data_IF_314241669372
#
_entry.id   IF_314241669372
#
_cell.length_a   1.000
_cell.length_b   1.000
_cell.length_c   1.000
_cell.angle_alpha   90.00
_cell.angle_beta   90.00
_cell.angle_gamma   90.00
#
_symmetry.space_group_name_H-M   'P 1'
#
loop_
_entity.id
_entity.type
_entity.pdbx_description
1 polymer ?
#
# COMPACT_ATOMS: atom_id res chain seq x y z
N UNK A 1 9.12 17.61 -7.61
CA UNK A 1 8.16 16.92 -8.76
C UNK A 1 8.36 15.21 -8.49
N UNK A 2 7.52 14.46 -7.73
CA UNK A 2 7.78 13.22 -7.09
C UNK A 2 7.55 12.02 -8.49
N UNK A 3 8.05 11.37 -9.16
CA UNK A 3 8.03 10.99 -10.52
C UNK A 3 6.66 9.33 -10.06
N UNK A 4 5.48 9.44 -10.60
CA UNK A 4 4.33 8.70 -10.06
C UNK A 4 4.86 7.59 -10.63
N UNK A 5 5.43 6.99 -11.21
CA UNK A 5 6.23 5.56 -11.76
C UNK A 5 7.34 5.54 -10.53
N UNK A 6 7.21 4.88 -9.53
CA UNK A 6 7.81 4.10 -8.51
C UNK A 6 9.34 3.18 -9.27
N UNK A 7 10.02 2.93 -8.66
CA UNK A 7 11.24 1.98 -9.29
C UNK A 7 10.88 0.55 -9.53
N UNK A 8 11.67 -0.21 -10.16
CA UNK A 8 11.82 -1.26 -10.71
C UNK A 8 12.20 -2.37 -9.74
N UNK A 9 11.17 -3.27 -9.64
CA UNK A 9 11.18 -4.78 -8.52
C UNK A 9 12.62 -5.35 -8.58
N UNK A 10 13.53 -5.53 -9.43
CA UNK A 10 14.43 -5.98 -9.92
C UNK A 10 15.27 -5.00 -10.08
N UNK A 11 16.64 -4.82 -10.04
CA UNK A 11 17.67 -4.01 -10.47
C UNK A 11 18.36 -5.15 -11.41
N UNK A 12 18.44 -4.72 -12.84
CA UNK A 12 19.43 -5.27 -13.66
C UNK A 12 20.73 -4.88 -13.95
N UNK A 13 20.79 -3.59 -13.25
CA UNK A 13 21.99 -3.07 -13.70
C UNK A 13 23.51 -2.35 -12.41
N UNK A 14 24.63 -2.73 -12.35
CA UNK A 14 25.46 -2.55 -11.17
C UNK A 14 24.48 -1.19 -10.06
N UNK A 15 25.11 -1.46 -8.92
CA UNK A 15 25.00 0.07 -8.12
C UNK A 15 25.63 0.79 -8.55
N UNK A 16 25.14 2.14 -8.35
CA UNK A 16 26.09 3.21 -8.21
C UNK A 16 26.20 4.34 -7.35
N UNK A 17 27.20 5.15 -7.13
CA UNK A 17 27.79 6.09 -6.09
C UNK A 17 26.66 7.32 -6.39
N UNK A 18 26.81 7.84 -5.18
CA UNK A 18 25.92 9.54 -4.58
C UNK A 18 26.69 10.18 -3.62
N UNK A 19 27.63 10.86 -4.10
CA UNK A 19 28.85 11.69 -3.67
C UNK A 19 28.39 13.78 -3.68
N UNK A 20 28.83 13.66 -2.28
CA UNK A 20 28.83 15.26 -2.46
C UNK A 20 30.39 15.93 -2.96
N UNK A 21 30.00 16.93 -4.43
CA UNK A 21 31.43 17.55 -4.88
C UNK A 21 31.25 19.08 -5.33
N UNK A 22 32.34 19.50 -5.12
CA UNK A 22 32.02 21.21 -5.72
C UNK A 22 30.47 21.81 -5.30
N UNK A 23 29.96 21.39 -4.27
CA UNK A 23 28.65 22.19 -3.83
C UNK A 23 27.53 21.28 -4.30
N UNK A 24 27.85 20.57 -4.77
CA UNK A 24 26.57 19.62 -5.25
C UNK A 24 26.56 18.30 -5.12
N UNK A 25 25.60 17.45 -5.25
CA UNK A 25 25.31 16.14 -5.52
C UNK A 25 25.60 15.71 -7.07
N UNK A 26 26.33 14.38 -6.87
CA UNK A 26 27.10 13.98 -8.32
C UNK A 26 25.86 12.71 -7.80
N UNK A 27 25.13 11.93 -8.82
CA UNK A 27 24.76 11.02 -8.79
C UNK A 27 24.66 10.21 -9.98
N UNK A 28 25.31 9.38 -9.71
CA UNK A 28 25.76 8.03 -11.05
C UNK A 28 26.41 8.85 -11.97
N UNK A 29 27.97 9.30 -11.27
CA UNK A 29 28.86 10.81 -12.37
C UNK A 29 28.06 11.83 -13.05
N UNK A 30 26.64 12.14 -12.28
CA UNK A 30 25.62 13.19 -12.91
C UNK A 30 25.66 13.64 -12.15
N UNK A 31 25.95 15.20 -12.35
CA UNK A 31 25.75 16.24 -11.34
C UNK A 31 24.42 16.85 -11.44
N UNK A 32 23.87 17.10 -10.43
CA UNK A 32 22.19 16.96 -9.90
C UNK A 32 22.39 18.76 -9.30
N UNK A 33 22.56 19.77 -9.70
CA UNK A 33 22.92 20.90 -9.13
C UNK A 33 21.30 21.79 -8.46
N UNK A 34 19.97 20.94 -9.30
CA UNK A 34 19.14 22.18 -9.19
C UNK A 34 17.80 20.62 -8.95
N UNK A 35 18.49 19.80 -7.86
CA UNK A 35 17.59 18.93 -7.97
C UNK A 35 16.95 17.68 -9.31
N UNK A 36 16.76 16.71 -8.75
CA UNK A 36 16.51 15.21 -10.04
C UNK A 36 15.40 15.74 -10.93
N UNK A 37 15.27 15.63 -12.43
CA UNK A 37 14.18 15.55 -13.15
C UNK A 37 13.53 14.10 -13.37
N UNK A 38 12.61 13.85 -13.77
CA UNK A 38 11.98 12.85 -14.02
C UNK A 38 12.92 12.14 -15.30
N UNK A 39 13.59 12.75 -16.10
CA UNK A 39 14.76 12.08 -17.03
C UNK A 39 15.83 11.64 -16.04
N UNK A 40 16.29 11.63 -15.02
CA UNK A 40 16.98 11.73 -14.24
C UNK A 40 16.94 10.31 -13.54
N UNK A 41 15.41 10.51 -13.05
CA UNK A 41 14.69 9.51 -12.76
C UNK A 41 14.80 8.43 -13.04
N UNK A 42 14.65 8.39 -14.48
CA UNK A 42 13.87 7.73 -15.41
C UNK A 42 15.56 6.50 -15.56
N UNK A 43 17.00 7.30 -16.16
CA UNK A 43 17.61 6.67 -16.22
C UNK A 43 18.61 5.72 -14.90
N UNK A 44 17.75 6.54 -13.86
CA UNK A 44 18.55 5.57 -12.72
C UNK A 44 17.41 4.47 -12.10
N UNK A 45 16.40 4.04 -12.63
CA UNK A 45 15.27 2.69 -12.50
C UNK A 45 16.22 1.33 -12.95
N UNK A 46 16.88 1.27 -13.79
CA UNK A 46 17.70 -0.24 -14.11
C UNK A 46 18.64 0.01 -12.56
N UNK A 47 19.19 0.24 -11.65
CA UNK A 47 19.96 0.38 -11.31
C UNK A 47 19.74 -0.94 -9.98
N UNK A 48 20.42 -1.81 -9.61
CA UNK A 48 20.49 -2.36 -8.13
C UNK A 48 20.18 -1.67 -7.26
N UNK A 49 20.88 -0.10 -7.11
CA UNK A 49 20.48 0.71 -5.35
C UNK A 49 21.94 1.58 -5.86
N UNK A 50 21.73 2.92 -5.06
CA UNK A 50 22.61 3.51 -4.95
C UNK A 50 23.43 3.87 -3.35
N UNK A 51 24.93 3.59 -3.62
CA UNK A 51 25.90 3.86 -2.26
C UNK A 51 25.18 5.01 -2.05
N UNK A 52 25.81 5.84 -0.78
CA UNK A 52 25.37 7.07 -0.51
C UNK A 52 27.57 7.19 0.42
N UNK A 53 27.75 7.94 -0.06
CA UNK A 53 28.87 8.56 0.20
C UNK A 53 28.82 9.88 1.21
N UNK A 54 28.99 9.95 1.98
CA UNK A 54 28.47 11.26 2.99
C UNK A 54 29.93 12.32 3.46
N UNK A 55 29.69 13.53 2.78
CA UNK A 55 30.35 14.30 3.78
C UNK A 55 30.15 14.41 5.13
N UNK A 56 31.69 14.91 5.36
CA UNK A 56 31.88 15.22 7.04
C UNK A 56 30.94 16.53 7.28
N UNK A 57 30.74 17.11 6.59
CA UNK A 57 30.39 18.75 6.69
C UNK A 57 28.72 18.35 6.34
N UNK A 58 27.36 19.00 6.94
CA UNK A 58 25.97 19.17 6.50
C UNK A 58 26.15 19.37 5.76
N UNK A 59 24.91 18.95 4.53
CA UNK A 59 24.37 19.28 2.90
C UNK A 59 22.95 19.26 2.38
N UNK A 60 22.88 20.14 2.07
CA UNK A 60 21.34 19.75 1.52
C UNK A 60 20.88 18.30 1.32
N UNK A 61 19.81 17.36 2.15
CA UNK A 61 19.29 16.69 1.44
C UNK A 61 18.17 15.84 0.86
N UNK A 62 17.82 17.37 -0.21
CA UNK A 62 16.69 17.02 -1.48
C UNK A 62 17.10 16.46 -2.52
N UNK A 63 18.23 15.90 -2.92
CA UNK A 63 18.21 15.22 -3.89
C UNK A 63 18.18 13.85 -3.07
N UNK A 64 18.87 13.52 -2.28
CA UNK A 64 18.75 12.44 -1.45
C UNK A 64 17.09 11.73 -0.79
N UNK A 65 16.19 12.49 -0.51
CA UNK A 65 15.31 12.62 -0.24
C UNK A 65 14.52 12.58 -1.49
N UNK A 66 14.41 12.93 -2.93
CA UNK A 66 13.71 12.93 -4.05
C UNK A 66 14.49 12.10 -4.59
N UNK A 67 15.33 10.85 -4.64
CA UNK A 67 15.68 9.49 -5.10
C UNK A 67 14.90 8.36 -3.92
N UNK A 68 14.84 8.96 -3.22
CA UNK A 68 13.94 7.92 -1.76
C UNK A 68 13.13 7.73 -2.07
N UNK A 69 12.38 8.67 -2.87
CA UNK A 69 10.50 9.52 -2.63
C UNK A 69 10.58 8.53 -4.19
N UNK A 70 10.97 8.32 -5.22
CA UNK A 70 11.30 7.87 -6.86
C UNK A 70 11.35 6.53 -6.27
N UNK A 71 11.49 5.95 -4.71
CA UNK A 71 11.45 4.64 -4.91
C UNK A 71 13.22 3.40 -5.07
N UNK A 72 13.98 4.86 -5.29
CA UNK A 72 15.42 4.29 -5.50
C UNK A 72 15.86 4.06 -4.07
N UNK A 73 16.16 2.62 -4.33
CA UNK A 73 16.82 2.03 -3.11
C UNK A 73 18.38 2.75 -2.50
N UNK A 74 18.39 3.03 -1.93
CA UNK A 74 19.68 3.76 -0.93
C UNK A 74 20.23 2.91 0.03
N UNK A 75 21.72 2.88 0.57
CA UNK A 75 22.71 2.76 1.29
C UNK A 75 23.57 3.19 1.95
N UNK A 76 24.20 2.97 3.07
CA UNK A 76 25.45 3.69 3.27
C UNK A 76 25.97 2.71 4.39
N UNK A 77 27.42 2.59 4.73
CA UNK A 77 27.81 1.68 5.71
C UNK A 77 27.95 2.71 6.90
N UNK A 78 27.46 4.06 7.27
CA UNK A 78 27.62 4.77 8.24
C UNK A 78 26.89 5.71 7.72
N UNK A 79 26.41 6.63 9.05
CA UNK A 79 26.15 8.13 8.16
C UNK A 79 26.93 8.62 9.56
N UNK A 80 27.01 10.82 9.19
CA UNK A 80 27.66 11.01 9.37
C UNK A 80 27.01 11.67 10.94
N UNK A 81 27.39 12.08 11.72
CA UNK A 81 26.77 12.77 13.11
C UNK A 81 25.84 14.15 12.80
N UNK A 82 25.73 14.24 11.31
CA UNK A 82 24.90 15.75 11.67
C UNK A 82 23.52 15.11 11.13
N UNK A 83 23.49 14.17 10.65
CA UNK A 83 22.51 12.86 10.47
C UNK A 83 21.64 12.06 11.41
N UNK A 84 22.36 12.18 12.37
CA UNK A 84 21.61 10.56 13.46
C UNK A 84 20.22 11.18 13.65
N UNK A 85 19.47 12.17 13.75
CA UNK A 85 18.58 12.83 14.08
C UNK A 85 17.48 12.56 13.28
N UNK A 86 17.58 12.45 11.96
CA UNK A 86 16.69 12.33 10.81
C UNK A 86 16.35 10.47 10.74
N UNK A 87 15.23 10.03 10.33
CA UNK A 87 14.72 8.84 10.01
C UNK A 87 15.58 8.18 9.16
N UNK A 88 15.72 8.88 8.17
CA UNK A 88 16.71 8.66 7.05
C UNK A 88 17.90 7.57 7.26
N UNK A 89 18.55 7.94 8.05
CA UNK A 89 20.03 7.72 8.78
C UNK A 89 19.60 5.69 8.85
N UNK A 90 18.99 5.63 9.97
CA UNK A 90 18.28 4.06 10.07
C UNK A 90 18.04 3.38 9.39
N UNK A 91 17.18 4.08 7.78
CA UNK A 91 16.86 3.87 6.65
C UNK A 91 17.81 3.31 5.64
N UNK A 92 18.85 4.26 5.30
CA UNK A 92 20.46 3.95 4.77
C UNK A 92 20.60 3.06 5.42
N UNK A 93 21.35 2.97 6.74
CA UNK A 93 22.26 1.87 7.15
C UNK A 93 21.88 0.32 7.18
N UNK A 94 20.17 0.72 6.61
CA UNK A 94 19.64 -1.19 6.61
C UNK A 94 20.36 -2.41 5.43
N UNK A 95 21.41 -2.14 5.29
CA UNK A 95 22.08 -2.78 4.74
C UNK A 95 21.29 -4.79 4.57
N UNK A 96 20.57 -4.94 5.21
CA UNK A 96 20.14 -6.31 5.36
C UNK A 96 19.63 -6.85 3.81
N UNK A 97 19.39 -6.07 2.90
CA UNK A 97 18.83 -6.45 1.50
C UNK A 97 19.53 -6.53 0.27
N UNK A 98 20.83 -5.78 0.97
CA UNK A 98 21.69 -6.00 0.11
C UNK A 98 22.38 -7.60 -0.10
N UNK A 99 22.38 -8.43 1.01
CA UNK A 99 22.48 -10.15 1.02
C UNK A 99 21.68 -11.00 0.34
N UNK A 100 21.85 -11.34 -0.14
CA UNK A 100 21.29 -12.36 -0.90
C UNK A 100 20.66 -13.36 0.18
N UNK A 101 19.01 -13.72 -0.32
CA UNK A 101 17.96 -14.50 0.69
C UNK A 101 17.42 -15.41 -0.12
N UNK A 102 17.11 -16.42 0.53
CA UNK A 102 16.24 -17.64 0.27
C UNK A 102 14.88 -17.83 1.18
N UNK A 103 13.91 -18.03 0.74
CA UNK A 103 12.55 -18.44 1.76
C UNK A 103 13.07 -20.00 2.47
N UNK A 104 11.73 -20.06 3.08
CA UNK A 104 12.18 -21.75 3.36
C UNK A 104 12.08 -23.10 2.22
N UNK A 105 11.67 -22.53 1.34
CA UNK A 105 11.35 -23.29 0.53
C UNK A 105 12.79 -23.49 -0.95
N UNK A 106 13.89 -22.48 -0.69
CA UNK A 106 15.05 -22.47 -1.42
C UNK A 106 14.94 -21.53 -2.41
N UNK A 107 13.71 -20.38 -2.47
CA UNK A 107 13.63 -19.52 -3.59
C UNK A 107 13.99 -18.28 -3.25
N UNK A 108 14.90 -17.84 -4.42
CA UNK A 108 15.17 -16.36 -4.17
C UNK A 108 14.69 -15.13 -3.51
N UNK A 109 14.23 -14.56 -2.66
CA UNK A 109 13.57 -13.30 -2.17
C UNK A 109 14.31 -12.07 -2.07
N UNK A 110 15.70 -11.84 -2.79
CA UNK A 110 16.38 -10.45 -2.81
C UNK A 110 16.22 -9.38 -3.25
N UNK A 111 15.30 -9.69 -4.51
CA UNK A 111 14.58 -8.88 -5.13
C UNK A 111 13.05 -8.56 -4.38
N UNK A 112 12.49 -8.99 -3.38
CA UNK A 112 11.50 -8.76 -2.57
C UNK A 112 12.51 -8.09 -1.57
N UNK A 113 13.34 -8.44 -0.86
CA UNK A 113 14.04 -7.03 0.14
C UNK A 113 14.39 -6.11 -0.73
N UNK A 114 14.87 -6.14 -1.57
CA UNK A 114 15.10 -4.91 -2.27
C UNK A 114 13.91 -3.89 -2.43
N UNK A 115 12.94 -4.50 -2.70
CA UNK A 115 11.61 -3.62 -3.30
C UNK A 115 11.15 -3.01 -1.60
N UNK A 116 11.52 -4.03 -0.77
CA UNK A 116 10.71 -3.66 0.64
C UNK A 116 11.06 -2.77 1.56
N UNK A 117 12.63 -2.26 1.00
CA UNK A 117 13.86 -1.62 0.97
C UNK A 117 13.22 -0.24 0.88
N UNK A 118 12.77 0.14 -0.64
CA UNK A 118 12.66 0.50 -1.71
C UNK A 118 11.38 1.05 -0.77
N UNK A 119 10.10 0.50 -0.72
CA UNK A 119 9.07 1.21 0.00
C UNK A 119 9.28 1.88 1.15
N UNK A 120 9.81 1.07 1.93
CA UNK A 120 10.41 2.03 3.35
C UNK A 120 11.24 3.12 3.28
N UNK A 121 11.77 3.45 2.73
CA UNK A 121 12.44 4.91 1.88
C UNK A 121 11.98 6.02 1.91
N UNK A 122 10.65 4.98 0.18
CA UNK A 122 10.08 5.78 -0.40
C UNK A 122 8.13 6.90 0.42
N UNK A 123 8.78 6.18 1.32
CA UNK A 123 7.45 6.62 2.49
C UNK A 123 8.51 7.45 2.88
N UNK A 124 9.72 7.95 3.73
CA UNK A 124 10.33 8.79 4.36
C UNK A 124 10.73 9.95 3.02
N UNK A 125 11.00 9.70 1.89
CA UNK A 125 11.08 10.49 0.72
C UNK A 125 9.71 11.46 0.81
N UNK A 126 9.11 10.37 0.33
CA UNK A 126 7.67 11.40 0.14
C UNK A 126 6.99 11.86 1.03
N UNK A 127 7.07 12.11 2.19
CA UNK A 127 7.03 12.97 3.32
C UNK A 127 7.80 14.47 3.61
N UNK A 128 9.09 14.54 2.52
CA UNK A 128 9.49 15.58 2.30
C UNK A 128 8.55 16.86 1.66
N UNK A 129 7.41 15.92 0.76
CA UNK A 129 6.60 16.77 -0.04
C UNK A 129 5.61 17.21 0.90
N UNK A 130 5.27 18.34 1.24
CA UNK A 130 4.36 19.20 1.45
C UNK A 130 3.20 19.08 1.08
N UNK A 131 2.79 18.74 -0.10
CA UNK A 131 1.33 18.46 -0.52
C UNK A 131 1.13 16.87 -0.02
N UNK A 132 1.98 15.83 0.15
CA UNK A 132 2.49 14.27 0.13
C UNK A 132 1.49 14.56 1.80
N UNK A 133 2.22 15.72 2.56
CA UNK A 133 2.03 15.50 4.32
C UNK A 133 0.70 16.38 4.12
N UNK A 134 0.05 17.02 3.47
CA UNK A 134 -1.37 17.73 3.43
C UNK A 134 -2.16 17.26 3.16
N UNK A 135 -2.30 15.83 2.10
CA UNK A 135 -2.86 14.76 1.87
C UNK A 135 -3.11 13.51 2.81
N UNK A 136 -1.86 13.52 3.20
CA UNK A 136 -1.90 12.30 4.50
C UNK A 136 -2.47 12.76 5.61
N UNK A 137 -2.84 13.74 6.08
CA UNK A 137 -3.38 14.44 7.31
C UNK A 137 -4.87 14.90 7.29
N UNK A 138 -5.54 14.58 5.76
CA UNK A 138 -6.72 14.78 5.96
C UNK A 138 -7.26 13.30 6.08
N UNK A 139 -8.88 13.13 6.99
CA UNK A 139 -9.63 12.14 6.93
C UNK A 139 -10.17 11.63 6.75
N UNK A 140 -9.54 9.88 6.71
CA UNK A 140 -10.35 8.74 5.95
C UNK A 140 -11.48 7.99 6.52
N UNK A 141 -12.60 7.88 6.03
CA UNK A 141 -13.62 6.80 6.88
C UNK A 141 -13.38 5.55 6.14
N UNK A 142 -12.82 4.47 6.91
CA UNK A 142 -12.75 3.01 6.24
C UNK A 142 -14.28 2.52 6.82
N UNK A 143 -14.67 1.89 5.50
CA UNK A 143 -16.10 1.42 5.38
C UNK A 143 -15.53 -0.06 4.85
N UNK A 144 -16.35 -0.42 6.12
CA UNK A 144 -16.46 -2.02 6.16
C UNK A 144 -17.95 -2.84 6.25
N UNK A 145 -18.00 -3.98 5.29
CA UNK A 145 -19.18 -4.57 5.25
C UNK A 145 -19.54 -5.66 5.38
N UNK A 146 -19.80 -6.52 6.35
CA UNK A 146 -19.84 -8.12 6.55
C UNK A 146 -20.84 -8.81 7.52
N UNK A 147 -20.56 -10.13 6.97
CA UNK A 147 -21.79 -10.87 6.87
C UNK A 147 -21.21 -11.93 8.08
N UNK A 148 -19.58 -11.86 8.23
CA UNK A 148 -19.64 -12.72 9.39
C UNK A 148 -19.04 -12.15 11.11
N UNK A 149 -20.25 -11.79 11.75
CA UNK A 149 -19.69 -11.58 13.04
C UNK A 149 -18.47 -11.98 13.54
N UNK A 150 -17.93 -13.19 13.65
CA UNK A 150 -16.38 -13.37 13.99
C UNK A 150 -15.79 -13.20 13.44
N UNK A 151 -15.37 -12.26 12.64
CA UNK A 151 -14.14 -11.49 11.95
C UNK A 151 -14.45 -10.27 12.26
N UNK A 152 -15.36 -9.49 13.46
CA UNK A 152 -15.49 -7.97 13.80
C UNK A 152 -14.12 -7.98 14.46
N UNK A 153 -13.48 -8.48 15.67
CA UNK A 153 -12.57 -8.55 16.43
C UNK A 153 -11.68 -8.48 15.48
N UNK A 154 -11.31 -9.41 14.78
CA UNK A 154 -10.02 -9.54 13.90
C UNK A 154 -9.84 -8.29 13.12
N UNK A 155 -11.12 -7.70 11.90
CA UNK A 155 -11.14 -6.78 11.60
C UNK A 155 -10.48 -5.19 12.36
N UNK A 156 -11.43 -5.03 13.52
CA UNK A 156 -10.47 -3.65 14.23
C UNK A 156 -9.63 -3.73 14.67
N UNK A 157 -8.38 -5.36 15.18
CA UNK A 157 -7.21 -5.36 15.50
C UNK A 157 -6.33 -4.88 14.25
N UNK A 158 -7.01 -5.07 13.07
CA UNK A 158 -6.11 -4.85 12.14
C UNK A 158 -6.04 -3.12 11.11
N UNK A 159 -7.30 -2.50 11.96
CA UNK A 159 -7.21 -1.37 11.28
C UNK A 159 -6.69 -0.26 12.73
N UNK A 160 -7.16 -0.65 14.15
CA UNK A 160 -6.29 -0.25 15.37
C UNK A 160 -4.57 -0.22 15.19
N UNK A 161 -3.93 -1.11 14.10
CA UNK A 161 -2.48 -1.15 13.69
C UNK A 161 -2.01 0.10 12.71
N UNK A 162 -3.45 0.93 12.04
CA UNK A 162 -2.84 1.93 11.33
C UNK A 162 -2.29 3.15 11.68
N UNK A 163 -0.93 3.63 11.29
CA UNK A 163 -0.34 4.80 11.49
C UNK A 163 -0.47 5.44 10.29
N UNK A 164 0.00 6.96 10.94
CA UNK A 164 0.48 7.91 10.32
C UNK A 164 -1.08 8.35 9.38
N UNK A 165 -2.33 8.13 9.93
CA UNK A 165 -3.45 8.27 9.48
C UNK A 165 -4.80 8.94 10.21
N UNK A 166 -5.11 9.63 9.82
CA UNK A 166 -6.25 10.29 10.72
C UNK A 166 -7.39 9.44 10.25
N UNK A 167 -7.83 8.28 10.88
CA UNK A 167 -9.26 7.63 10.44
C UNK A 167 -10.44 7.46 11.76
N UNK A 168 -11.73 7.19 11.03
CA UNK A 168 -13.03 6.40 11.85
C UNK A 168 -13.33 5.58 11.01
N UNK A 169 -14.02 4.91 11.40
CA UNK A 169 -14.96 2.81 10.80
C UNK A 169 -15.65 3.62 10.54
N UNK A 170 -16.49 3.13 9.79
CA UNK A 170 -18.08 2.81 9.79
C UNK A 170 -18.45 1.00 9.06
N UNK A 171 -18.40 0.39 10.26
CA UNK A 171 -19.15 -1.16 9.98
C UNK A 171 -19.95 -0.94 10.09
N UNK A 172 -20.51 -1.96 8.68
CA UNK A 172 -21.97 -2.20 8.28
C UNK A 172 -22.10 -3.97 8.81
N UNK A 173 -22.79 -4.47 9.69
CA UNK A 173 -23.16 -5.34 10.22
C UNK A 173 -24.56 -5.84 9.39
N UNK A 174 -23.71 -6.54 8.11
CA UNK A 174 -24.51 -7.46 7.31
C UNK A 174 -25.55 -8.26 7.45
N UNK A 175 -26.92 -8.82 8.21
CA UNK A 175 -27.25 -9.83 8.41
C UNK A 175 -26.73 -10.32 10.08
N UNK A 176 -26.73 -9.21 10.84
CA UNK A 176 -25.80 -9.59 12.36
C UNK A 176 -26.00 -8.40 13.10
N UNK A 177 -26.35 -8.53 14.52
CA UNK A 177 -26.38 -7.31 15.52
C UNK A 177 -25.47 -6.42 15.50
N UNK A 178 -25.44 -5.15 14.98
CA UNK A 178 -24.06 -4.22 15.45
C UNK A 178 -23.31 -4.12 16.66
N UNK A 179 -24.27 -4.59 17.70
CA UNK A 179 -23.88 -4.22 18.92
C UNK A 179 -22.60 -5.93 19.00
N UNK A 180 -22.34 -6.96 18.50
CA UNK A 180 -21.09 -7.57 18.39
C UNK A 180 -20.14 -6.61 17.69
N UNK A 181 -20.20 -6.04 17.01
CA UNK A 181 -18.98 -4.79 16.67
C UNK A 181 -18.75 -3.96 17.56
N UNK A 182 -19.78 -3.24 18.10
CA UNK A 182 -19.88 -2.44 19.58
C UNK A 182 -18.99 -3.08 20.90
N UNK A 183 -19.19 -4.12 20.87
CA UNK A 183 -19.03 -4.70 21.65
C UNK A 183 -17.14 -5.68 21.84
N UNK A 184 -16.99 -5.87 20.34
CA UNK A 184 -15.34 -6.04 19.95
C UNK A 184 -14.54 -5.10 19.83
N UNK A 185 -15.17 -3.53 19.57
CA UNK A 185 -14.82 -2.38 19.48
C UNK A 185 -14.47 -1.98 21.05
N UNK A 186 -14.96 -2.49 21.86
CA UNK A 186 -15.08 -2.16 23.84
C UNK A 186 -13.82 -3.27 24.26
N UNK A 187 -14.17 -4.25 24.04
CA UNK A 187 -13.29 -5.29 24.56
C UNK A 187 -11.77 -4.92 24.40
N UNK A 188 -11.98 -4.40 22.97
CA UNK A 188 -10.36 -3.88 22.39
C UNK A 188 -9.84 -2.88 22.91
N UNK A 189 -10.42 -2.16 23.28
CA UNK A 189 -10.25 -0.48 23.85
C UNK A 189 -9.62 0.24 22.27
N UNK A 190 -10.88 0.09 21.11
CA UNK A 190 -10.26 0.65 19.93
C UNK A 190 -9.95 1.72 19.89
N UNK A 191 -9.15 2.39 19.21
CA UNK A 191 -8.40 3.84 19.74
C UNK A 191 -8.84 4.90 18.52
N UNK A 192 -10.24 4.65 17.67
CA UNK A 192 -10.25 5.14 16.84
C UNK A 192 -11.94 5.66 17.01
N UNK A 193 -12.80 6.59 16.38
CA UNK A 193 -14.17 6.40 16.09
C UNK A 193 -14.57 5.73 15.29
N UNK A 194 -15.99 4.68 15.79
CA UNK A 194 -16.31 3.81 15.36
C UNK A 194 -17.88 4.06 15.32
N UNK A 195 -18.14 3.61 14.27
CA UNK A 195 -19.57 3.80 13.97
C UNK A 195 -20.50 1.98 13.44
N UNK A 196 -21.62 1.35 14.39
CA UNK A 196 -21.55 0.28 13.80
C UNK A 196 -22.86 0.38 12.98
N UNK A 197 -23.60 -0.13 12.06
CA UNK A 197 -24.49 0.08 11.54
C UNK A 197 -25.17 -1.80 11.37
N UNK A 198 -26.45 -2.03 11.92
CA UNK A 198 -26.92 -2.93 11.20
C UNK A 198 -27.82 -2.56 10.04
N UNK A 199 -27.88 -3.96 9.39
CA UNK A 199 -28.29 -3.80 7.78
C UNK A 199 -29.26 -5.34 7.68
N UNK A 200 -30.14 -5.60 6.98
CA UNK A 200 -30.76 -6.95 7.27
C UNK A 200 -30.26 -7.79 6.36
N UNK A 201 -30.27 -9.01 5.84
CA UNK A 201 -29.01 -10.10 5.47
C UNK A 201 -29.90 -9.83 3.80
N UNK A 202 -31.06 -9.49 3.44
CA UNK A 202 -31.58 -9.38 2.20
C UNK A 202 -31.00 -7.60 1.52
N UNK A 203 -30.39 -6.93 2.66
CA UNK A 203 -29.88 -5.68 1.88
C UNK A 203 -28.99 -5.90 0.51
N UNK A 204 -28.86 -5.53 -0.63
CA UNK A 204 -27.84 -5.53 -1.81
C UNK A 204 -26.79 -5.01 -1.26
N UNK A 205 -25.88 -5.89 -1.65
CA UNK A 205 -24.37 -5.24 -1.45
C UNK A 205 -23.89 -4.25 -1.59
N UNK A 206 -24.45 -3.37 -3.19
CA UNK A 206 -24.23 -1.85 -2.96
C UNK A 206 -24.59 -1.43 -1.83
N UNK A 207 -25.74 -1.39 -1.65
CA UNK A 207 -26.65 -0.33 -0.84
C UNK A 207 -25.95 -0.40 0.62
N UNK A 208 -25.46 -1.52 1.16
CA UNK A 208 -24.69 -1.39 2.52
C UNK A 208 -23.26 -0.71 2.38
N UNK A 209 -22.57 -0.97 1.37
CA UNK A 209 -21.77 -0.21 1.35
C UNK A 209 -21.80 1.17 1.00
N UNK A 210 -22.84 2.00 0.69
CA UNK A 210 -23.73 3.26 0.30
C UNK A 210 -24.44 3.54 1.54
N UNK A 211 -25.07 2.46 2.94
CA UNK A 211 -25.39 3.00 3.71
C UNK A 211 -23.79 3.77 4.92
N UNK A 212 -23.17 2.68 4.69
CA UNK A 212 -22.09 2.78 5.55
C UNK A 212 -21.26 4.03 5.16
N UNK A 213 -21.00 4.36 3.70
CA UNK A 213 -20.58 5.96 3.01
C UNK A 213 -21.44 6.94 3.55
N UNK A 214 -23.04 6.99 3.44
CA UNK A 214 -23.70 8.15 3.84
C UNK A 214 -23.50 8.36 5.25
N UNK A 215 -22.56 7.27 6.08
CA UNK A 215 -22.21 8.17 7.45
C UNK A 215 -21.28 8.48 8.05
N UNK A 216 -19.61 8.17 6.61
CA UNK A 216 -18.56 8.40 6.29
C UNK A 216 -18.71 10.44 6.59
N UNK A 217 -17.63 10.77 7.48
CA UNK A 217 -17.19 12.01 7.69
C UNK A 217 -16.01 12.51 7.55
N UNK A 218 -15.38 11.40 6.58
CA UNK A 218 -13.97 11.81 6.25
C UNK A 218 -13.95 12.32 4.76
N UNK A 219 -12.78 12.98 4.30
CA UNK A 219 -12.54 13.50 3.16
C UNK A 219 -12.34 12.06 1.77
N UNK A 220 -11.82 11.17 2.49
CA UNK A 220 -11.62 10.20 1.74
C UNK A 220 -12.42 9.07 2.10
N UNK A 221 -12.85 7.62 1.72
CA UNK A 221 -13.33 6.77 1.82
C UNK A 221 -12.47 5.43 1.37
N UNK A 222 -12.27 4.93 2.11
CA UNK A 222 -11.36 3.80 2.02
C UNK A 222 -12.50 1.99 2.34
N UNK A 223 -12.59 1.41 1.23
CA UNK A 223 -13.01 -0.09 1.21
C UNK A 223 -11.93 -1.05 2.10
N UNK A 224 -12.65 -1.50 2.73
CA UNK A 224 -12.32 -2.35 3.30
C UNK A 224 -12.66 -3.93 3.72
N UNK A 225 -12.23 -4.80 3.17
CA UNK A 225 -12.82 -6.41 3.40
C UNK A 225 -12.42 -7.15 4.46
N UNK A 226 -12.90 -7.58 5.12
CA UNK A 226 -12.86 -8.49 6.84
C UNK A 226 -12.22 -9.91 6.96
N UNK A 227 -11.74 -10.34 5.61
CA UNK A 227 -11.10 -11.18 5.48
C UNK A 227 -10.08 -11.27 4.99
N UNK A 228 -9.11 -10.11 4.71
CA UNK A 228 -8.11 -10.13 4.42
C UNK A 228 -7.29 -9.23 5.19
N UNK A 229 -5.63 -9.60 4.69
CA UNK A 229 -4.26 -8.75 5.92
C UNK A 229 -4.03 -7.65 5.23
N UNK A 230 -4.20 -6.45 6.11
CA UNK A 230 -3.61 -5.34 5.52
C UNK A 230 -2.09 -4.98 6.98
N UNK A 231 -1.34 -4.39 6.00
CA UNK A 231 -0.19 -3.75 6.91
C UNK A 231 0.07 -2.51 7.52
N UNK A 232 0.16 -2.40 8.80
CA UNK A 232 0.18 -0.98 9.76
C UNK A 232 0.23 0.09 8.97
N UNK A 233 0.77 0.31 7.96
CA UNK A 233 1.17 1.31 7.03
C UNK A 233 0.03 1.42 5.65
N UNK A 234 -0.77 1.00 5.50
CA UNK A 234 -1.33 0.60 4.60
C UNK A 234 -2.28 1.32 4.11
N UNK A 235 -3.38 2.23 4.66
CA UNK A 235 -4.02 3.14 4.01
C UNK A 235 -3.19 4.60 4.07
N UNK A 236 -1.94 4.83 4.54
CA UNK A 236 -1.42 5.66 4.65
C UNK A 236 0.02 6.16 3.61
N UNK A 237 0.09 4.59 2.90
CA UNK A 237 0.53 4.72 1.30
C UNK A 237 0.00 4.52 0.16
N UNK A 238 -2.02 4.60 0.84
CA UNK A 238 -2.99 4.97 -0.28
C UNK A 238 -3.13 6.14 -0.36
N UNK A 239 -2.69 7.14 0.58
CA UNK A 239 -3.01 8.70 0.70
C UNK A 239 -1.53 9.10 0.09
N UNK A 240 -0.36 8.72 0.17
CA UNK A 240 0.90 8.91 -0.47
C UNK A 240 0.32 8.77 -1.55
N UNK A 241 -0.12 7.91 -2.01
CA UNK A 241 -0.22 7.04 -3.64
C UNK A 241 -1.32 8.14 -4.43
N UNK A 242 -2.06 8.59 -3.65
CA UNK A 242 -3.27 9.42 -4.29
C UNK A 242 -2.96 11.22 -4.24
N UNK A 243 -1.64 11.11 -3.25
CA UNK A 243 -0.86 12.70 -3.77
C UNK A 243 -0.03 12.74 -5.09
N UNK A 244 1.01 11.75 -4.77
CA UNK A 244 1.75 11.44 -6.10
C UNK A 244 1.43 11.54 -7.18
N UNK A 245 0.27 10.43 -7.14
CA UNK A 245 -0.40 9.91 -8.67
C UNK A 245 -1.10 11.03 -9.03
N UNK A 246 -1.97 11.33 -8.09
CA UNK A 246 -2.83 12.76 -8.56
C UNK A 246 -4.32 11.75 -8.55
N UNK A 247 -4.47 10.87 -9.07
CA UNK A 247 -5.50 9.89 -9.43
C UNK A 247 -6.59 10.02 -8.87
N UNK A 248 -7.90 9.82 -9.48
CA UNK A 248 -9.27 9.79 -8.79
C UNK A 248 -9.62 8.70 -7.75
N UNK A 249 -9.25 7.77 -8.14
CA UNK A 249 -9.10 6.25 -7.44
C UNK A 249 -7.62 5.68 -7.34
N UNK A 250 -7.69 5.40 -5.99
CA UNK A 250 -5.99 4.53 -6.02
C UNK A 250 -6.32 3.17 -5.49
N UNK A 251 -5.52 2.08 -5.58
CA UNK A 251 -5.69 1.17 -4.82
C UNK A 251 -4.32 0.18 -4.74
N UNK A 252 -4.21 -0.97 -4.75
CA UNK A 252 -3.18 -2.27 -4.87
C UNK A 252 -3.53 -3.10 -5.93
N UNK A 253 -2.92 -3.98 -6.45
CA UNK A 253 -2.99 -5.37 -6.49
C UNK A 253 -2.99 -6.07 -5.79
N UNK A 254 -4.15 -7.47 -6.10
CA UNK A 254 -4.08 -8.22 -5.23
C UNK A 254 -2.97 -9.52 -5.75
N UNK A 255 -1.60 -9.19 -5.50
CA UNK A 255 -0.16 -9.65 -5.55
C UNK A 255 -0.34 -10.85 -4.76
N UNK A 256 -0.39 -10.67 -3.45
CA UNK A 256 -0.07 -11.95 -2.70
C UNK A 256 -1.34 -12.44 -2.07
N UNK A 257 -1.22 -13.82 -2.00
CA UNK A 257 -2.74 -14.51 -1.39
C UNK A 257 -2.18 -15.51 -0.85
N UNK A 258 -2.74 -16.10 0.48
CA UNK A 258 -2.84 -17.35 1.66
C UNK A 258 -4.49 -18.02 0.89
N UNK A 259 -3.67 -19.37 0.18
CA UNK A 259 -4.65 -20.34 0.25
C UNK A 259 -4.04 -21.09 1.29
N UNK A 260 -5.67 -20.87 2.00
CA UNK A 260 -6.05 -21.57 3.01
C UNK A 260 -5.80 -23.03 3.04
N UNK A 261 -7.08 -23.64 2.16
CA UNK A 261 -6.82 -24.83 1.76
C UNK A 261 -5.35 -25.54 1.55
N UNK A 262 -4.63 -24.94 0.90
CA UNK A 262 -3.48 -25.45 0.85
C UNK A 262 -2.13 -25.20 1.71
N UNK A 263 -2.37 -24.23 2.76
CA UNK A 263 -1.80 -23.57 3.64
C UNK A 263 -0.33 -23.27 2.63
N UNK A 264 -0.60 -22.10 1.89
CA UNK A 264 -0.03 -22.02 0.51
C UNK A 264 -0.10 -20.10 0.76
N UNK A 265 0.93 -19.98 0.86
CA UNK A 265 1.45 -17.84 0.53
C UNK A 265 2.02 -17.79 -1.15
N UNK A 266 1.66 -17.21 -1.90
CA UNK A 266 1.57 -16.97 -3.21
C UNK A 266 1.96 -15.93 -3.59
N UNK A 267 3.17 -15.38 -4.50
CA UNK A 267 3.12 -14.33 -4.86
C UNK A 267 2.65 -14.21 -6.85
N UNK A 268 1.80 -13.71 -7.61
CA UNK A 268 1.88 -13.54 -8.67
C UNK A 268 2.47 -13.17 -9.76
N UNK A 269 3.18 -13.70 -10.49
CA UNK A 269 3.33 -12.96 -11.48
C UNK A 269 2.64 -11.96 -12.34
N UNK A 270 3.12 -10.74 -13.51
CA UNK A 270 2.28 -10.27 -14.12
C UNK A 270 1.72 -8.64 -13.70
N UNK A 271 1.87 -8.63 -12.48
CA UNK A 271 1.26 -7.78 -11.70
C UNK A 271 2.56 -6.42 -11.58
N UNK A 272 2.00 -5.68 -12.31
CA UNK A 272 2.88 -4.13 -12.68
C UNK A 272 2.55 -3.30 -10.83
N UNK A 273 3.16 -2.80 -10.19
CA UNK A 273 2.74 -1.66 -9.03
C UNK A 273 3.67 -0.75 -9.95
N UNK A 274 3.14 0.36 -9.51
CA UNK A 274 3.13 2.29 -9.97
C UNK A 274 2.73 2.47 -11.24
N UNK A 275 1.41 2.12 -11.43
CA UNK A 275 0.86 2.42 -12.77
C UNK A 275 -0.22 3.05 -12.79
N UNK A 276 -0.79 3.99 -13.92
CA UNK A 276 -1.93 3.86 -14.22
C UNK A 276 -2.72 2.54 -14.31
N UNK A 277 -3.65 2.38 -13.92
CA UNK A 277 -4.82 0.81 -14.20
C UNK A 277 -5.64 1.05 -14.62
N UNK A 278 -6.56 0.38 -15.22
CA UNK A 278 -8.17 0.23 -15.12
C UNK A 278 -8.61 -0.60 -13.94
N UNK A 279 -7.43 -1.52 -13.04
CA UNK A 279 -8.13 -2.45 -12.05
C UNK A 279 -7.17 -2.33 -11.07
N UNK A 280 -7.49 -2.65 -9.54
CA UNK A 280 -7.54 -2.84 -8.21
C UNK A 280 -7.82 -4.00 -7.68
N UNK A 281 -7.44 -4.11 -6.80
CA UNK A 281 -7.76 -5.04 -5.38
C UNK A 281 -9.25 -4.51 -5.35
N UNK A 282 -10.39 -4.62 -4.89
CA UNK A 282 -12.16 -4.89 -4.41
C UNK A 282 -11.38 -4.30 -3.28
N UNK A 283 -11.12 -5.33 -2.27
CA UNK A 283 -10.79 -4.69 -0.77
C UNK A 283 -9.84 -3.14 -0.74
N UNK A 284 -9.35 -3.00 -1.51
CA UNK A 284 -7.99 -1.81 -1.86
C UNK A 284 -8.45 -0.80 -2.32
N UNK A 285 -9.66 -0.42 -2.67
CA UNK A 285 -10.06 0.58 -3.13
C UNK A 285 -10.13 2.02 -1.92
N UNK A 286 -9.42 3.08 -2.71
CA UNK A 286 -9.82 4.72 -2.13
C UNK A 286 -9.37 5.80 -2.73
N UNK A 287 -10.94 6.44 -2.43
CA UNK A 287 -10.96 7.42 -3.40
C UNK A 287 -11.59 8.73 -2.40
N UNK A 288 -11.43 9.78 -2.87
CA UNK A 288 -12.19 11.22 -2.46
C UNK A 288 -13.81 10.68 -2.37
N UNK A 289 -14.40 11.20 -1.21
CA UNK A 289 -15.68 11.10 -0.80
C UNK A 289 -16.88 11.74 -2.09
N UNK A 290 -16.56 13.02 -2.34
CA UNK A 290 -17.09 13.76 -3.19
C UNK A 290 -17.11 13.22 -4.59
N UNK A 291 -15.55 12.28 -4.96
CA UNK A 291 -15.18 11.81 -6.06
C UNK A 291 -16.19 10.68 -6.33
N UNK A 292 -16.36 9.56 -5.35
CA UNK A 292 -17.27 8.13 -5.08
C UNK A 292 -18.81 8.84 -5.32
N UNK A 293 -19.42 9.88 -4.88
CA UNK A 293 -20.54 10.74 -4.97
C UNK A 293 -21.05 10.97 -6.05
N UNK A 294 -19.62 11.48 -6.84
CA UNK A 294 -20.01 12.50 -8.24
C UNK A 294 -20.45 10.64 -9.65
N UNK A 295 -19.60 9.93 -9.05
CA UNK A 295 -20.00 8.65 -9.90
C UNK A 295 -21.14 8.03 -9.83
N UNK A 296 -21.84 8.58 -8.74
CA UNK A 296 -22.80 7.21 -8.33
C UNK A 296 -23.13 6.89 -6.91
N UNK A 297 -21.85 6.64 -6.27
CA UNK A 297 -21.72 5.32 -5.21
C UNK A 297 -21.10 4.38 -5.85
N UNK A 298 -21.63 2.82 -5.24
CA UNK A 298 -21.33 1.73 -5.01
C UNK A 298 -23.06 1.26 -5.76
N UNK A 299 -22.95 0.93 -7.37
CA UNK A 299 -24.18 0.26 -8.26
C UNK A 299 -24.41 -0.63 -6.80
N UNK A 300 -26.13 -1.15 -6.31
CA UNK A 300 -26.58 -1.71 -5.89
C UNK A 300 -27.02 -3.03 -6.29
N UNK A 301 -26.28 -3.73 -6.58
CA UNK A 301 -25.63 -5.29 -7.06
C UNK A 301 -25.18 -6.03 -6.12
N UNK A 302 -25.66 -7.73 -6.11
CA UNK A 302 -25.16 -8.11 -5.04
C UNK A 302 -23.39 -8.85 -4.99
N UNK A 303 -23.10 -8.67 -6.16
CA UNK A 303 -21.93 -8.71 -6.57
C UNK A 303 -20.82 -8.11 -7.74
N UNK A 304 -19.74 -8.40 -7.50
CA UNK A 304 -19.52 -7.16 -8.63
C UNK A 304 -19.08 -5.91 -8.45
N UNK A 305 -19.36 -5.52 -7.49
CA UNK A 305 -19.73 -3.74 -6.99
C UNK A 305 -18.52 -3.13 -7.27
N UNK A 306 -16.97 -3.45 -6.57
CA UNK A 306 -16.13 -2.90 -6.79
C UNK A 306 -15.37 -2.47 -8.34
N UNK A 307 -15.93 -4.06 -9.11
CA UNK A 307 -15.62 -3.94 -10.82
C UNK A 307 -16.56 -2.85 -11.41
N UNK A 308 -17.31 -2.39 -10.67
CA UNK A 308 -18.94 -1.64 -11.10
C UNK A 308 -18.27 0.01 -11.18
N UNK A 309 -17.96 0.24 -9.65
CA UNK A 309 -17.61 1.56 -9.05
C UNK A 309 -15.57 1.68 -10.35
N UNK A 310 -15.22 1.07 -10.40
CA UNK A 310 -14.05 0.71 -11.23
C UNK A 310 -14.14 1.30 -12.84
N UNK A 311 -15.16 0.80 -13.50
CA UNK A 311 -15.79 1.43 -14.30
C UNK A 311 -16.47 2.30 -14.49
N UNK A 312 -17.71 2.78 -13.38
CA UNK A 312 -18.16 3.90 -13.70
C UNK A 312 -17.07 5.26 -13.04
N UNK A 313 -15.76 5.25 -12.66
CA UNK A 313 -15.06 6.43 -12.60
C UNK A 313 -14.26 5.82 -13.85
N UNK A 314 -13.81 5.22 -14.69
CA UNK A 314 -13.32 5.03 -16.10
C UNK A 314 -14.25 5.82 -16.70
N UNK A 315 -15.44 5.55 -16.93
CA UNK A 315 -16.96 5.75 -17.86
C UNK A 315 -16.60 7.77 -17.54
N UNK A 316 -16.71 8.14 -15.88
CA UNK A 316 -16.41 9.25 -16.17
C UNK A 316 -14.96 10.20 -16.66
N UNK A 317 -14.22 9.48 -17.10
CA UNK A 317 -12.53 10.03 -17.79
C UNK A 317 -12.00 10.24 -16.03
N UNK A 318 -12.42 9.54 -15.01
CA UNK A 318 -11.25 9.45 -14.16
C UNK A 318 -10.30 8.45 -14.25
N UNK A 319 -9.41 8.77 -13.10
CA UNK A 319 -7.97 8.23 -13.39
C UNK A 319 -7.98 6.98 -12.34
N UNK A 320 -6.87 6.01 -12.15
CA UNK A 320 -7.39 4.91 -11.65
C UNK A 320 -5.39 4.48 -11.46
N UNK A 321 -5.12 4.31 -10.39
CA UNK A 321 -3.86 4.28 -9.97
C UNK A 321 -3.47 3.24 -9.29
N UNK A 322 -2.43 2.14 -9.59
CA UNK A 322 -2.21 0.94 -8.72
C UNK A 322 -0.98 1.30 -8.06
N UNK A 323 -0.74 0.91 -6.77
CA UNK A 323 0.59 1.10 -5.49
C UNK A 323 0.95 -0.35 -5.38
N UNK A 324 2.42 -0.14 -4.93
CA UNK A 324 2.41 -1.70 -4.17
C UNK A 324 1.53 -2.27 -3.37
N UNK A 325 1.80 -3.79 -4.15
CA UNK A 325 1.24 -4.96 -3.06
C UNK A 325 1.44 -5.16 -1.91
N UNK A 326 2.58 -4.61 -1.58
CA UNK A 326 3.45 -5.35 -0.33
C UNK A 326 2.92 -5.14 1.17
N UNK A 327 2.05 -4.40 0.81
CA UNK A 327 1.28 -4.22 2.23
C UNK A 327 -0.29 -4.89 2.39
N UNK A 328 -0.49 -5.77 1.42
CA UNK A 328 -1.60 -6.37 0.94
C UNK A 328 -1.45 -7.85 0.46
N UNK A 329 -2.25 -8.93 1.93
CA UNK A 329 -2.86 -10.41 1.49
C UNK A 329 -4.02 -10.46 1.30
N UNK A 330 -4.32 -11.15 0.30
CA UNK A 330 -5.66 -11.55 -0.29
C UNK A 330 -5.92 -13.08 0.69
N UNK A 331 -7.16 -13.21 1.21
CA UNK A 331 -7.60 -14.53 1.67
C UNK A 331 -7.84 -15.38 0.53
N UNK A 332 -7.67 -16.45 0.73
CA UNK A 332 -8.66 -17.48 -0.65
C UNK A 332 -8.59 -18.58 0.41
N UNK A 333 -10.19 -18.86 1.31
CA UNK A 333 -10.62 -19.80 1.87
C UNK A 333 -11.03 -20.86 1.36
N UNK A 334 -11.99 -22.22 1.43
CA UNK A 334 -12.85 -22.95 0.88
C UNK A 334 -13.86 -22.20 0.05
N UNK A 335 -14.24 -22.37 -1.10
CA UNK A 335 -15.03 -21.11 -2.09
C UNK A 335 -16.52 -21.35 -2.08
N UNK A 336 -16.72 -21.75 -0.86
CA UNK A 336 -18.02 -21.78 -0.25
C UNK A 336 -18.66 -20.35 0.38
N UNK A 337 -17.25 -19.38 0.86
CA UNK A 337 -17.01 -19.15 1.48
C UNK A 337 -16.94 -16.95 0.64
N UNK A 338 -16.54 -17.70 -0.37
CA UNK A 338 -15.93 -16.86 -1.43
C UNK A 338 -17.11 -16.14 -2.54
N UNK A 339 -17.04 -14.77 -2.94
CA UNK A 339 -17.56 -14.03 -4.28
C UNK A 339 -16.87 -14.63 -5.15
N UNK A 340 -15.10 -14.30 -4.98
CA UNK A 340 -14.29 -14.97 -6.19
C UNK A 340 -14.48 -16.57 -6.46
N UNK A 341 -15.00 -16.93 -7.48
CA UNK A 341 -14.77 -18.43 -7.55
C UNK A 341 -13.69 -19.50 -8.29
N UNK A 342 -12.51 -18.61 -8.92
CA UNK A 342 -11.78 -19.26 -9.64
C UNK A 342 -10.98 -20.28 -8.63
N UNK A 343 -10.02 -21.42 -8.99
CA UNK A 343 -10.02 -22.50 -8.87
C UNK A 343 -8.89 -22.47 -7.96
N UNK A 344 -8.16 -22.60 -6.77
CA UNK A 344 -7.12 -22.67 -6.56
C UNK A 344 -6.06 -23.21 -7.08
N UNK A 345 -6.18 -24.17 -8.30
CA UNK A 345 -5.04 -24.50 -9.17
C UNK A 345 -4.61 -23.16 -10.09
N UNK A 346 -5.64 -22.50 -10.49
CA UNK A 346 -5.04 -21.24 -11.32
C UNK A 346 -4.10 -20.29 -10.74
N UNK A 347 -4.64 -19.94 -8.80
CA UNK A 347 -3.46 -19.68 -8.46
C UNK A 347 -2.89 -19.58 -8.56
N UNK A 348 -2.06 -21.00 -8.27
CA UNK A 348 -0.82 -21.69 -8.22
C UNK A 348 0.14 -21.79 -9.52
N UNK A 349 -1.25 -22.04 -10.62
CA UNK A 349 -0.60 -21.97 -11.78
C UNK A 349 -0.12 -20.16 -12.29
N UNK A 350 -0.86 -19.51 -11.88
CA UNK A 350 -0.34 -18.17 -11.97
C UNK A 350 0.61 -17.59 -10.83
N UNK A 351 1.64 -18.31 -10.36
CA UNK A 351 2.19 -17.52 -8.99
C UNK A 351 3.95 -17.80 -9.31
N UNK A 352 4.66 -16.67 -9.22
CA UNK A 352 6.03 -16.76 -9.72
C UNK A 352 6.88 -17.02 -8.55
N UNK A 353 6.03 -17.02 -7.30
CA UNK A 353 6.71 -17.42 -5.99
C UNK A 353 5.47 -18.57 -4.90
N UNK A 354 6.22 -19.42 -4.54
CA UNK A 354 4.96 -19.62 -3.46
C UNK A 354 6.08 -20.42 -2.29
N UNK A 355 4.97 -19.87 -1.08
CA UNK A 355 6.17 -20.41 -0.06
C UNK A 355 4.80 -21.36 0.89
N UNK A 356 5.52 -22.52 1.50
CA UNK A 356 4.55 -23.08 2.58
C UNK A 356 4.40 -22.10 3.65
N UNK A 357 3.09 -22.29 4.03
CA UNK A 357 2.54 -21.81 5.41
C UNK A 357 1.90 -20.24 4.73
N UNK A 358 1.31 -19.47 5.94
CA UNK A 358 1.06 -18.04 6.31
C UNK A 358 2.74 -17.46 6.22
N UNK A 359 3.07 -16.88 5.10
CA UNK A 359 4.41 -15.82 4.93
C UNK A 359 4.23 -14.82 3.79
N UNK A 360 3.33 -13.45 4.95
CA UNK A 360 3.50 -12.14 4.45
C UNK A 360 4.99 -11.67 4.13
N UNK A 361 4.71 -10.25 3.39
CA UNK A 361 5.81 -9.44 3.64
C UNK A 361 6.49 -9.24 4.71
N UNK A 362 7.67 -8.11 5.18
CA UNK A 362 8.22 -7.72 6.17
C UNK A 362 7.11 -6.60 6.31
N UNK A 363 7.08 -5.77 5.23
CA UNK A 363 5.99 -4.43 5.27
C UNK A 363 4.30 -4.92 5.87
N UNK A 364 3.68 -5.97 5.20
CA UNK A 364 2.61 -6.65 6.16
C UNK A 364 2.93 -6.29 7.74
N UNK A 365 3.73 -7.19 8.07
CA UNK A 365 4.01 -7.55 9.35
C UNK A 365 4.14 -6.53 10.01
N UNK A 366 4.88 -4.94 9.18
CA UNK A 366 5.01 -3.91 9.94
C UNK A 366 6.96 -3.65 10.39
N UNK A 367 7.35 -4.79 9.84
CA UNK A 367 8.92 -4.82 10.57
C UNK A 367 9.71 -4.06 9.39
#
# INVERSE_FOLDING_TARGET
MTSPKGFLRAGSAEMAEARWEGGQWIIAETPVPDGLTDTDVAGLRDLRGIHIDWPSSAVPLDVILQLAAAGVPLHSETTPGWLTDDPLAALVTDTRWLQPETDSAGVSVTDLRREEHSVRLRRRGLLHDANAVAVQSRPVSVVVASKRPWLAGATLEQIARQRHVNLEVIFAAHGFPADVVRQAAADQGFPFPIQAVELTDETVFGDVLNEAVRRASGDYIAKWDDDDWYGPDYLSDLLLAKAYSGADLVGTSAEYFYLEPLNLTIRRAGHHSEIVSTHVAGGTILLERTGLASVGGFEPVPTAVDGKLLAAVDAAGGSIYRTHGLAFLARRSPIEQHTWRSPLAAFVKAAANQWRGFRPTRILEGS
#
